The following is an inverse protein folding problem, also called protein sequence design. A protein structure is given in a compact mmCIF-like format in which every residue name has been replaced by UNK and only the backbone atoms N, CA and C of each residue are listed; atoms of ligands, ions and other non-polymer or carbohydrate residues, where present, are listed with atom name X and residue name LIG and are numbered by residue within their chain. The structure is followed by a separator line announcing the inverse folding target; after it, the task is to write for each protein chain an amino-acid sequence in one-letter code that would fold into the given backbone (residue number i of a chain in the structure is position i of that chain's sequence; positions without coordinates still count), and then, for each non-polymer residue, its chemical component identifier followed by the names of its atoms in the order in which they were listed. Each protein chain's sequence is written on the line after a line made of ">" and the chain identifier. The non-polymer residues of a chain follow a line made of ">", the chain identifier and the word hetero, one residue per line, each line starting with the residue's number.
data_IF_080109611554
#
_entry.id   IF_080109611554
#
_cell.length_a   1.000
_cell.length_b   1.000
_cell.length_c   1.000
_cell.angle_alpha   90.00
_cell.angle_beta   90.00
_cell.angle_gamma   90.00
#
_symmetry.space_group_name_H-M   'P 1'
#
loop_
_entity.id
_entity.type
_entity.pdbx_description
1 polymer ?
#
# COMPACT_ATOMS: atom_id res chain seq x y z
N UNK A 1 14.03 -18.01 14.85
CA UNK A 1 12.63 -17.81 14.35
C UNK A 1 12.41 -17.83 12.97
N UNK A 2 11.25 -18.59 12.73
CA UNK A 2 10.94 -18.38 11.01
C UNK A 2 10.67 -17.31 10.78
N UNK A 3 11.76 -16.76 9.53
CA UNK A 3 10.97 -15.25 8.55
C UNK A 3 9.87 -15.54 7.97
N UNK A 4 8.73 -15.16 8.48
CA UNK A 4 7.45 -14.80 8.24
C UNK A 4 7.55 -14.23 6.59
N UNK A 5 7.28 -15.58 5.79
CA UNK A 5 7.02 -15.73 4.38
C UNK A 5 5.90 -14.63 4.02
N UNK A 6 6.16 -13.94 2.46
CA UNK A 6 5.22 -13.30 2.11
C UNK A 6 3.72 -14.50 1.84
N UNK A 7 2.82 -13.58 1.42
CA UNK A 7 1.40 -13.98 1.06
C UNK A 7 0.80 -13.13 0.39
N UNK A 8 -0.34 -13.93 -0.42
CA UNK A 8 -1.32 -12.97 -0.82
C UNK A 8 -2.39 -12.73 0.16
N UNK A 9 -2.83 -11.61 0.13
CA UNK A 9 -4.36 -11.51 0.34
C UNK A 9 -5.59 -10.95 -0.77
N UNK A 10 -6.24 -12.01 -1.14
CA UNK A 10 -7.32 -11.00 -2.21
C UNK A 10 -7.15 -11.93 -3.38
N UNK A 11 -6.06 -12.96 -3.35
CA UNK A 11 -5.56 -13.71 -4.72
C UNK A 11 -5.15 -14.95 -4.48
N UNK A 12 -4.94 -15.77 -5.40
CA UNK A 12 -4.69 -17.09 -6.04
C UNK A 12 -3.26 -17.65 -6.92
N UNK A 13 -2.90 -15.73 -6.72
CA UNK A 13 -1.68 -15.83 -7.56
C UNK A 13 -0.54 -16.49 -6.63
N UNK A 14 0.25 -17.16 -6.85
CA UNK A 14 1.64 -17.53 -6.40
C UNK A 14 2.40 -16.33 -5.78
N UNK A 15 2.76 -16.15 -4.70
CA UNK A 15 3.61 -15.42 -4.25
C UNK A 15 5.06 -15.52 -5.93
N UNK A 16 5.76 -14.42 -5.99
CA UNK A 16 6.48 -14.34 -7.06
C UNK A 16 8.58 -14.59 -6.03
N UNK A 17 8.90 -15.40 -6.71
CA UNK A 17 9.97 -16.25 -6.44
C UNK A 17 9.64 -17.09 -5.73
N UNK A 18 10.91 -17.62 -4.64
CA UNK A 18 10.90 -18.81 -3.73
C UNK A 18 10.31 -18.46 -2.88
N UNK A 19 9.01 -17.72 -2.11
CA UNK A 19 8.39 -16.85 -0.78
C UNK A 19 9.02 -16.06 -0.38
N UNK A 20 10.01 -15.17 -1.13
CA UNK A 20 10.06 -13.84 -1.21
C UNK A 20 9.96 -13.20 -2.92
N UNK A 21 9.65 -12.35 -2.81
CA UNK A 21 9.53 -11.45 -4.08
C UNK A 21 10.71 -11.20 -4.69
N UNK A 22 11.21 -10.86 -6.61
CA UNK A 22 12.39 -11.16 -6.52
C UNK A 22 12.50 -9.07 -6.79
N UNK A 23 13.51 -8.85 -6.83
CA UNK A 23 14.04 -7.30 -7.22
C UNK A 23 13.06 -6.48 -8.17
N UNK A 24 12.20 -7.31 -9.08
CA UNK A 24 11.28 -6.61 -9.71
C UNK A 24 10.13 -7.74 -9.61
N UNK A 25 8.66 -7.27 -9.73
CA UNK A 25 7.55 -8.29 -9.68
C UNK A 25 6.31 -7.39 -10.22
N UNK A 26 5.72 -7.84 -10.55
CA UNK A 26 4.44 -7.78 -11.49
C UNK A 26 3.06 -8.20 -10.33
N UNK A 27 2.21 -7.34 -10.13
CA UNK A 27 0.93 -7.82 -9.83
C UNK A 27 0.19 -7.06 -10.41
N UNK A 28 -1.18 -8.32 -11.04
CA UNK A 28 -2.39 -7.78 -11.42
C UNK A 28 -3.76 -7.84 -10.95
N UNK A 29 -3.83 -6.99 -10.63
CA UNK A 29 -5.33 -6.34 -10.31
C UNK A 29 -6.45 -6.66 -11.08
N UNK A 30 -7.22 -7.74 -11.18
CA UNK A 30 -8.52 -7.82 -11.63
C UNK A 30 -9.35 -6.37 -11.68
N UNK A 31 -10.06 -6.33 -12.53
CA UNK A 31 -11.19 -5.38 -12.49
C UNK A 31 -12.14 -5.47 -11.35
N UNK A 32 -12.73 -4.31 -10.89
CA UNK A 32 -13.79 -4.29 -10.07
C UNK A 32 -13.35 -4.67 -8.24
N UNK A 33 -11.74 -4.37 -8.54
CA UNK A 33 -11.08 -4.39 -7.12
C UNK A 33 -10.78 -3.22 -6.41
N UNK A 34 -11.01 -2.81 -5.35
CA UNK A 34 -10.38 -1.83 -4.52
C UNK A 34 -10.65 -1.86 -3.20
N UNK A 35 -9.80 -0.62 -2.46
CA UNK A 35 -9.29 -0.64 -0.92
C UNK A 35 -9.68 0.61 -0.38
N UNK A 36 -11.06 1.08 -0.43
CA UNK A 36 -11.99 2.26 0.05
C UNK A 36 -13.01 1.63 1.41
N UNK A 37 -13.48 2.66 2.16
CA UNK A 37 -13.92 2.70 3.37
C UNK A 37 -14.84 4.08 3.30
N UNK A 38 -16.00 3.96 3.10
CA UNK A 38 -17.09 5.23 3.19
C UNK A 38 -18.32 5.27 4.19
N UNK A 39 -18.53 6.28 5.15
CA UNK A 39 -20.16 6.06 5.59
C UNK A 39 -20.99 6.33 4.30
N UNK A 40 -21.94 5.59 4.98
CA UNK A 40 -22.86 4.90 6.31
C UNK A 40 -21.97 3.52 6.28
N UNK A 41 -21.81 2.94 5.15
CA UNK A 41 -21.90 1.23 5.00
C UNK A 41 -20.78 0.58 4.09
N UNK A 42 -20.17 1.48 3.20
CA UNK A 42 -19.44 0.95 2.34
C UNK A 42 -18.16 0.59 2.55
N UNK A 43 -17.85 -0.66 2.48
CA UNK A 43 -16.71 -1.36 2.52
C UNK A 43 -15.92 -1.98 1.70
N UNK A 44 -15.32 -1.52 1.34
CA UNK A 44 -14.44 -2.90 0.53
C UNK A 44 -12.84 -2.93 0.47
N UNK A 45 -12.11 -3.96 0.18
CA UNK A 45 -11.36 -4.76 0.25
C UNK A 45 -10.95 -5.63 0.06
N UNK A 46 -11.01 -5.94 -1.38
CA UNK A 46 -10.80 -6.95 -2.57
C UNK A 46 -9.55 -7.31 -3.60
N UNK A 47 -9.02 -5.94 -3.29
CA UNK A 47 -7.65 -5.55 -4.10
C UNK A 47 -6.50 -6.82 -3.85
N UNK A 48 -5.85 -7.55 -4.54
CA UNK A 48 -4.69 -8.32 -3.93
C UNK A 48 -3.36 -7.21 -3.77
N UNK A 49 -3.07 -8.12 -2.70
CA UNK A 49 -1.91 -7.33 -1.64
C UNK A 49 -1.22 -8.85 -1.37
N UNK A 50 0.13 -8.20 -1.82
CA UNK A 50 1.35 -9.20 -1.37
C UNK A 50 1.95 -8.82 -0.13
N UNK A 51 2.19 -8.90 0.74
CA UNK A 51 2.33 -8.53 2.61
C UNK A 51 3.36 -9.67 3.17
N UNK A 52 3.95 -8.91 3.62
CA UNK A 52 4.43 -10.07 5.29
C UNK A 52 4.02 -9.23 6.39
N UNK A 53 4.03 -10.44 7.19
CA UNK A 53 3.13 -10.41 8.95
C UNK A 53 4.36 -9.80 9.72
N UNK A 54 4.08 -9.00 10.25
CA UNK A 54 5.80 -8.50 10.45
C UNK A 54 5.49 -7.80 12.40
N UNK A 55 6.00 -8.06 13.16
CA UNK A 55 5.74 -7.39 14.48
C UNK A 55 5.21 -5.87 14.66
N UNK A 56 4.50 -5.32 15.01
CA UNK A 56 4.07 -3.79 14.73
C UNK A 56 5.15 -3.52 15.81
N UNK A 57 5.62 -3.41 16.85
CA UNK A 57 6.80 -2.65 17.59
C UNK A 57 8.29 -2.79 17.22
N UNK A 58 8.22 -4.01 16.00
CA UNK A 58 9.70 -3.99 15.40
C UNK A 58 9.55 -3.48 14.49
N UNK A 59 8.87 -2.83 13.29
CA UNK A 59 8.87 -2.46 11.99
C UNK A 59 9.26 -1.02 12.15
N UNK A 60 10.07 -0.93 11.39
CA UNK A 60 11.30 0.68 11.23
C UNK A 60 11.05 1.08 9.90
N UNK A 61 10.88 0.52 8.85
CA UNK A 61 10.68 1.13 7.55
C UNK A 61 10.04 0.25 6.31
N UNK A 62 9.56 0.82 5.31
CA UNK A 62 9.16 0.03 4.35
C UNK A 62 9.54 1.08 2.94
N UNK A 63 10.48 0.45 1.86
CA UNK A 63 10.47 1.15 0.67
C UNK A 63 10.08 0.28 -0.74
N UNK A 64 9.54 0.85 -1.54
CA UNK A 64 9.03 0.93 -3.37
C UNK A 64 9.26 1.48 -4.16
N UNK A 65 9.26 1.19 -5.51
CA UNK A 65 9.55 1.77 -6.24
C UNK A 65 8.16 1.26 -7.03
N UNK A 66 7.47 1.75 -7.83
CA UNK A 66 6.70 1.03 -8.39
C UNK A 66 6.08 2.08 -9.85
N UNK A 67 5.21 1.39 -10.99
CA UNK A 67 4.76 2.11 -12.27
C UNK A 67 3.74 1.15 -12.66
N UNK A 68 2.81 1.50 -14.00
CA UNK A 68 2.16 1.07 -14.32
C UNK A 68 1.46 2.38 -15.74
N UNK A 69 0.59 1.53 -16.29
CA UNK A 69 0.08 2.10 -17.35
C UNK A 69 -1.58 2.55 -17.03
N UNK A 70 -1.53 4.00 -16.37
CA UNK A 70 -2.54 3.99 -15.57
C UNK A 70 -3.51 4.55 -16.34
N UNK A 71 -5.36 3.80 -16.90
CA UNK A 71 -6.14 3.83 -18.12
C UNK A 71 -7.35 3.92 -17.87
N UNK A 72 -7.63 3.61 -16.34
CA UNK A 72 -9.24 3.59 -15.49
C UNK A 72 -8.69 4.71 -14.82
N UNK A 73 -10.03 5.44 -14.43
CA UNK A 73 -9.93 6.40 -13.05
C UNK A 73 -10.13 5.59 -11.93
N UNK A 74 -9.45 6.08 -10.95
CA UNK A 74 -9.28 5.22 -9.84
C UNK A 74 -8.60 3.36 -9.84
N UNK A 75 -7.54 3.40 -11.33
CA UNK A 75 -6.61 2.51 -11.18
C UNK A 75 -5.65 2.93 -10.30
N UNK A 76 -4.64 2.13 -9.35
CA UNK A 76 -4.60 2.65 -8.43
C UNK A 76 -3.33 1.35 -7.99
N UNK A 77 -2.32 1.46 -7.07
CA UNK A 77 -0.98 0.89 -6.67
C UNK A 77 -0.06 1.60 -6.23
N UNK A 78 0.89 0.93 -5.04
CA UNK A 78 1.42 1.03 -4.14
C UNK A 78 2.01 0.28 -2.61
N UNK A 79 1.99 1.04 -1.98
CA UNK A 79 2.46 0.21 -0.82
C UNK A 79 1.09 0.32 0.14
N UNK A 80 0.82 -0.72 1.07
CA UNK A 80 -0.14 -0.61 2.14
C UNK A 80 0.61 -1.15 3.55
N UNK A 81 -0.11 -1.02 4.63
CA UNK A 81 0.17 -1.12 6.09
C UNK A 81 -1.27 -1.99 6.59
N UNK A 82 -1.95 -2.93 6.95
CA UNK A 82 -2.91 -3.36 7.29
C UNK A 82 -2.43 -3.80 8.75
N UNK A 83 -3.73 -2.99 9.99
CA UNK A 83 -3.59 -3.54 10.80
C UNK A 83 -4.85 -4.25 11.23
N UNK A 84 -4.58 -5.49 11.36
CA UNK A 84 -5.73 -6.90 11.82
C UNK A 84 -6.10 -6.67 13.58
N UNK A 85 -7.13 -6.07 13.50
CA UNK A 85 -7.22 -5.92 15.57
C UNK A 85 -7.73 -7.33 16.00
N UNK A 86 -7.76 -7.52 17.59
CA UNK A 86 -8.05 -8.55 18.03
C UNK A 86 -9.55 -8.88 17.87
N UNK A 87 -10.32 -7.57 17.80
CA UNK A 87 -11.95 -7.59 18.00
C UNK A 87 -12.56 -7.70 16.34
N UNK A 88 -11.30 -8.19 15.15
CA UNK A 88 -11.93 -8.85 13.70
C UNK A 88 -12.10 -7.43 13.21
N UNK A 89 -11.56 -5.61 13.50
CA UNK A 89 -10.98 -5.00 12.98
C UNK A 89 -10.68 -5.03 12.20
N UNK A 90 -10.29 -3.77 11.34
CA UNK A 90 -9.50 -3.49 10.46
C UNK A 90 -9.07 -2.34 9.65
N UNK A 91 -7.72 -1.91 10.25
CA UNK A 91 -7.61 -0.07 9.91
C UNK A 91 -6.01 -0.27 8.89
N UNK A 92 -5.76 0.37 7.97
CA UNK A 92 -5.16 0.73 7.16
C UNK A 92 -4.46 2.15 6.53
N UNK A 93 -3.37 1.95 5.71
CA UNK A 93 -2.82 2.97 5.51
C UNK A 93 -2.33 2.48 3.85
N UNK A 94 -2.86 3.25 3.12
CA UNK A 94 -2.29 2.80 1.88
C UNK A 94 -1.45 3.83 1.27
N UNK A 95 -0.85 3.96 0.34
CA UNK A 95 -0.18 5.15 -0.46
C UNK A 95 0.50 4.56 -1.92
N UNK A 96 0.10 5.10 -2.71
CA UNK A 96 0.94 5.23 -4.36
C UNK A 96 0.24 6.15 -5.25
N UNK A 97 0.11 5.43 -6.66
CA UNK A 97 -0.20 6.18 -7.25
C UNK A 97 -1.81 6.15 -8.28
N UNK A 98 -2.47 7.28 -7.93
CA UNK A 98 -3.87 6.84 -8.28
C UNK A 98 -3.85 8.00 -9.62
N UNK A 99 -4.88 7.41 -10.48
CA UNK A 99 -5.63 7.69 -11.36
C UNK A 99 -6.60 8.34 -11.31
N UNK A 100 -7.00 10.08 -11.24
CA UNK A 100 -7.76 10.41 -11.33
C UNK A 100 -8.01 12.24 -11.97
N UNK A 101 -8.79 12.46 -12.10
CA UNK A 101 -9.03 14.04 -13.28
C UNK A 101 -7.78 14.05 -14.71
N UNK A 102 -8.09 12.71 -14.72
CA UNK A 102 -7.35 12.33 -16.34
C UNK A 102 -5.90 12.50 -16.09
N UNK A 103 -5.24 12.26 -14.70
CA UNK A 103 -3.48 12.52 -14.01
C UNK A 103 -3.52 11.42 -13.45
N UNK A 104 -2.25 10.82 -13.11
CA UNK A 104 -1.61 10.07 -11.98
C UNK A 104 -1.35 11.04 -11.00
N UNK A 105 -2.00 10.86 -9.60
CA UNK A 105 -1.59 11.38 -8.49
C UNK A 105 -0.97 10.63 -7.31
N UNK A 106 0.29 11.31 -6.31
CA UNK A 106 0.18 10.59 -5.52
C UNK A 106 -0.67 10.80 -4.13
N UNK A 107 -1.38 9.56 -3.88
CA UNK A 107 -2.50 9.25 -2.88
C UNK A 107 -1.62 8.44 -2.11
N UNK A 108 -2.44 9.25 -0.62
CA UNK A 108 -2.06 8.74 0.30
C UNK A 108 -4.01 8.66 1.07
N UNK A 109 -4.13 7.37 1.48
CA UNK A 109 -5.19 6.91 2.28
C UNK A 109 -5.37 6.60 3.90
N UNK A 110 -5.56 7.11 4.59
CA UNK A 110 -5.73 6.36 6.20
C UNK A 110 -7.37 6.11 6.44
N UNK A 111 -7.42 4.93 6.75
CA UNK A 111 -8.54 4.51 7.32
C UNK A 111 -8.05 4.00 9.00
N UNK A 112 -8.76 4.97 9.71
CA UNK A 112 -8.99 4.06 11.19
C UNK A 112 -10.16 3.69 11.48
N UNK A 113 -11.32 4.72 11.06
CA UNK A 113 -12.99 4.43 11.30
C UNK A 113 -13.81 4.25 9.56
N UNK A 114 -13.12 5.41 8.83
CA UNK A 114 -13.55 5.57 7.48
C UNK A 114 -12.33 6.40 7.22
N UNK A 115 -12.03 6.22 5.99
CA UNK A 115 -11.19 6.48 4.79
C UNK A 115 -10.65 8.02 4.70
N UNK A 116 -9.78 8.55 4.71
CA UNK A 116 -9.32 9.63 5.13
C UNK A 116 -8.26 10.13 3.99
N UNK A 117 -8.62 10.69 2.74
CA UNK A 117 -8.22 10.55 1.13
C UNK A 117 -7.22 11.57 0.80
N UNK A 118 -5.89 11.60 0.54
CA UNK A 118 -5.41 13.09 0.06
C UNK A 118 -4.48 12.72 -1.36
N UNK A 119 -4.51 13.86 -2.24
CA UNK A 119 -4.06 13.52 -3.11
C UNK A 119 -3.13 14.67 -3.17
N UNK A 120 -1.60 14.62 -4.66
CA UNK A 120 -0.96 15.53 -4.46
C UNK A 120 -0.34 14.87 -6.61
N UNK A 121 -0.33 15.92 -7.09
CA UNK A 121 0.04 15.89 -8.33
C UNK A 121 1.28 15.01 -8.43
N UNK A 122 1.76 13.66 -9.36
CA UNK A 122 3.03 13.27 -9.55
C UNK A 122 3.76 14.16 -10.11
N UNK A 123 4.96 15.18 -8.84
CA UNK A 123 5.42 15.75 -9.29
C UNK A 123 6.48 15.50 -11.05
N UNK A 124 6.82 14.75 -11.16
CA UNK A 124 7.12 14.23 -12.28
C UNK A 124 6.30 14.37 -13.89
N UNK A 125 4.81 14.51 -13.41
CA UNK A 125 3.76 14.18 -14.08
C UNK A 125 3.32 12.64 -15.25
N UNK A 126 4.45 11.32 -14.88
CA UNK A 126 4.34 11.03 -15.12
C UNK A 126 3.72 9.27 -14.00
N UNK A 127 3.54 8.29 -14.90
CA UNK A 127 3.09 6.82 -14.14
C UNK A 127 4.38 6.45 -13.36
N UNK A 128 5.35 6.52 -12.53
CA UNK A 128 5.61 5.85 -11.63
C UNK A 128 6.33 6.86 -10.41
N UNK A 129 6.66 6.18 -9.56
CA UNK A 129 7.25 6.78 -7.96
C UNK A 129 7.87 5.72 -7.29
N UNK A 130 8.42 6.40 -6.26
CA UNK A 130 9.12 5.57 -5.08
C UNK A 130 8.84 6.04 -3.56
N UNK A 131 8.29 5.57 -2.89
CA UNK A 131 7.51 5.59 -1.80
C UNK A 131 8.62 5.14 -0.79
N UNK A 132 8.31 6.02 0.54
CA UNK A 132 8.72 4.98 1.51
C UNK A 132 8.10 5.55 2.88
N UNK A 133 8.02 4.89 3.74
CA UNK A 133 7.03 4.58 4.44
C UNK A 133 7.95 4.40 5.91
N UNK A 134 8.26 5.06 6.94
CA UNK A 134 9.02 4.79 7.97
C UNK A 134 8.18 5.87 9.72
N UNK A 135 8.51 4.36 10.02
CA UNK A 135 7.77 4.49 11.98
C UNK A 135 9.04 5.47 12.70
N UNK A 136 8.77 7.20 12.72
CA UNK A 136 9.82 7.80 13.82
C UNK A 136 10.19 7.70 15.08
N UNK A 137 10.72 8.58 15.55
CA UNK A 137 11.06 8.42 17.08
C UNK A 137 9.85 8.63 17.90
N UNK A 138 8.46 9.34 17.42
CA UNK A 138 7.60 9.44 18.14
C UNK A 138 7.07 8.60 18.39
N UNK A 139 6.58 7.58 17.29
CA UNK A 139 5.74 6.60 16.60
C UNK A 139 4.72 7.42 15.86
N UNK A 140 5.15 8.25 15.29
CA UNK A 140 4.44 8.48 13.72
C UNK A 140 4.85 7.78 12.97
N UNK A 141 3.52 7.76 11.89
CA UNK A 141 4.34 7.07 10.70
C UNK A 141 4.06 8.03 9.68
N UNK A 142 5.08 8.52 9.38
CA UNK A 142 5.86 9.11 7.68
C UNK A 142 5.73 8.69 7.14
N UNK A 143 5.01 9.22 5.54
CA UNK A 143 4.89 8.61 4.35
C UNK A 143 5.69 9.52 3.47
N UNK A 144 7.11 9.69 2.76
CA UNK A 144 7.90 9.83 1.67
C UNK A 144 7.99 9.80 0.02
N UNK A 145 7.94 10.76 -0.27
CA UNK A 145 8.35 10.48 -1.58
C UNK A 145 9.85 10.36 -2.11
N UNK A 146 10.38 9.63 -2.64
CA UNK A 146 11.50 9.54 -2.85
C UNK A 146 12.12 9.62 -3.99
N UNK A 147 13.07 10.69 -4.43
CA UNK A 147 13.55 11.32 -5.48
C UNK A 147 14.87 11.29 -5.66
N UNK A 148 15.52 10.73 -6.02
CA UNK A 148 17.52 10.10 -6.06
C UNK A 148 17.90 9.86 -4.44
N UNK A 149 18.48 10.96 -3.72
CA UNK A 149 18.41 11.13 -2.66
C UNK A 149 18.01 11.87 -1.60
N UNK A 150 16.63 12.40 -2.71
CA UNK A 150 16.01 13.44 -1.90
C UNK A 150 14.79 12.61 -0.75
N UNK A 151 14.28 13.05 -0.26
CA UNK A 151 12.96 12.66 0.67
C UNK A 151 12.09 13.75 0.68
N UNK A 152 11.03 13.46 0.04
CA UNK A 152 9.52 14.93 0.21
C UNK A 152 9.00 13.89 1.64
N UNK A 153 8.57 14.66 2.59
CA UNK A 153 7.60 14.34 3.29
C UNK A 153 5.98 15.21 2.46
N UNK A 154 4.66 13.59 2.76
CA UNK A 154 3.78 13.88 2.17
C UNK A 154 2.58 13.42 3.31
N UNK A 155 2.82 13.07 4.00
CA UNK A 155 2.10 12.66 5.18
C UNK A 155 2.43 12.07 6.32
N UNK A 156 2.21 12.63 7.55
CA UNK A 156 1.85 12.09 9.01
C UNK A 156 0.41 11.49 9.18
N UNK A 157 0.72 9.96 9.92
CA UNK A 157 0.18 9.48 10.25
C UNK A 157 0.04 8.67 11.75
N UNK A 158 -0.38 9.78 12.84
CA UNK A 158 0.35 9.71 14.43
C UNK A 158 -0.32 8.36 14.84
N UNK A 159 -1.53 7.64 14.75
CA UNK A 159 -2.09 6.69 15.39
C UNK A 159 -1.87 5.24 15.31
N UNK A 160 -0.72 4.98 14.17
CA UNK A 160 -0.62 3.13 13.70
C UNK A 160 0.09 2.47 14.41
N UNK A 161 0.95 3.23 15.28
CA UNK A 161 2.03 2.12 16.64
C UNK A 161 1.54 2.45 17.60
N UNK A 162 0.65 3.48 17.79
CA UNK A 162 0.01 3.52 19.41
C UNK A 162 -1.34 2.29 19.90
N UNK A 163 -1.38 1.65 18.62
CA UNK A 163 -2.74 0.80 18.53
C UNK A 163 -2.44 -0.43 19.09
N UNK A 164 -3.20 -0.88 20.44
CA UNK A 164 -2.83 -1.64 21.32
C UNK A 164 -3.33 -2.78 21.10
N UNK A 165 -4.45 -3.34 20.13
CA UNK A 165 -5.27 -4.36 19.44
C UNK A 165 -4.74 -5.26 18.54
N UNK A 166 -3.68 -4.70 18.10
CA UNK A 166 -3.20 -5.78 16.91
C UNK A 166 -2.41 -6.77 17.00
N UNK A 167 -3.58 -7.98 15.76
CA UNK A 167 -3.15 -9.17 16.21
C UNK A 167 -2.36 -9.59 15.15
N UNK A 168 -2.82 -8.95 14.24
CA UNK A 168 -1.88 -8.70 13.00
C UNK A 168 -1.62 -7.91 11.84
N UNK A 169 -0.20 -7.45 11.90
CA UNK A 169 0.25 -6.38 11.41
C UNK A 169 0.85 -6.89 9.83
N UNK A 170 0.00 -6.39 8.69
CA UNK A 170 1.07 -7.02 7.41
C UNK A 170 1.73 -5.69 6.65
N UNK A 171 2.75 -5.55 6.17
CA UNK A 171 3.86 -4.83 5.51
C UNK A 171 3.57 -5.45 4.23
N UNK A 172 3.32 -4.31 2.96
CA UNK A 172 3.40 -4.88 1.70
C UNK A 172 2.89 -4.24 0.58
N UNK A 173 2.45 -4.19 -0.63
CA UNK A 173 2.30 -3.30 -2.05
C UNK A 173 1.31 -4.00 -2.10
N UNK A 174 0.17 -3.10 -2.99
CA UNK A 174 -1.00 -3.82 -3.26
C UNK A 174 -1.41 -3.18 -4.72
N UNK A 175 -2.18 -3.21 -5.32
CA UNK A 175 -2.90 -3.07 -7.19
C UNK A 175 -4.33 -3.41 -7.09
N UNK A 176 -5.28 -1.92 -7.54
CA UNK A 176 -6.58 -1.94 -7.88
C UNK A 176 -7.00 -1.52 -9.16
N UNK A 177 -8.33 -1.87 -9.84
CA UNK A 177 -9.00 -1.40 -10.53
C UNK A 177 -10.34 -1.52 -10.49
N UNK A 178 -10.80 -0.19 -9.85
CA UNK A 178 -12.07 -0.04 -9.52
C UNK A 178 -13.25 -0.05 -10.51
N UNK A 179 -12.64 0.25 -11.46
CA UNK A 179 -13.25 0.32 -12.84
C UNK A 179 -13.72 -1.40 -13.07
N UNK A 180 -14.88 -1.55 -13.43
CA UNK A 180 -15.19 -2.71 -14.12
C UNK A 180 -15.13 -3.00 -15.60
N UNK A 181 -14.93 -2.10 -16.41
CA UNK A 181 -13.97 -2.29 -17.28
C UNK A 181 -12.37 -2.56 -17.52
N UNK A 182 -11.96 -2.84 -18.78
CA UNK A 182 -10.24 -2.83 -19.30
C UNK A 182 -9.47 -4.14 -18.74
N UNK A 183 -9.94 -4.98 -18.55
CA UNK A 183 -9.25 -5.96 -18.10
C UNK A 183 -8.28 -5.96 -16.60
N UNK A 184 -7.26 -6.65 -16.42
CA UNK A 184 -6.41 -6.45 -15.22
C UNK A 184 -6.07 -5.48 -15.55
N UNK A 185 -4.98 -4.72 -14.44
CA UNK A 185 -3.85 -3.49 -14.17
C UNK A 185 -2.97 -4.19 -13.85
N UNK A 186 -1.63 -4.49 -14.68
CA UNK A 186 -0.45 -4.72 -14.19
C UNK A 186 0.09 -3.81 -13.59
N UNK A 187 0.63 -3.86 -12.28
CA UNK A 187 1.13 -3.05 -11.60
C UNK A 187 2.67 -3.39 -11.40
N UNK A 188 3.62 -2.91 -11.83
CA UNK A 188 5.37 -3.01 -11.76
C UNK A 188 6.01 -2.49 -10.53
N UNK A 189 6.50 -3.60 -9.64
CA UNK A 189 7.50 -3.02 -8.38
C UNK A 189 8.45 -3.41 -8.50
N UNK A 190 9.21 -2.22 -7.96
CA UNK A 190 10.97 -2.73 -7.74
C UNK A 190 11.50 -2.32 -6.68
N UNK A 191 12.03 -3.65 -5.73
CA UNK A 191 13.21 -3.25 -4.87
C UNK A 191 12.38 -2.83 -3.63
N UNK A 192 11.49 -3.71 -3.27
CA UNK A 192 10.57 -3.68 -1.87
C UNK A 192 11.28 -4.24 -0.59
N UNK A 193 11.92 -3.08 0.13
CA UNK A 193 12.40 -3.39 0.89
C UNK A 193 11.66 -3.49 2.23
N UNK A 194 11.81 -4.24 3.52
CA UNK A 194 11.23 -4.28 4.77
C UNK A 194 11.97 -4.55 5.63
N UNK A 195 12.22 -3.28 6.67
CA UNK A 195 13.13 -3.36 7.43
C UNK A 195 12.69 -3.35 9.13
N UNK A 196 13.19 -4.06 9.83
CA UNK A 196 12.73 -4.66 11.36
C UNK A 196 13.47 -4.66 12.14
N UNK A 197 13.67 -4.32 13.52
CA UNK A 197 14.47 -4.78 14.48
C UNK A 197 14.73 -5.72 14.73
#
# INVERSE_FOLDING_TARGET
>A
MSQSQFKFANSDAKVPGKGTPPPEFTINAPASTDIWAKPPSTIRFSAPILYKSVPLKSFKRTRVAFNALWEKNYDQGGVILVLNTADGGQKWVKSGIELTHGRPHLSVVAKDNWADWSLLPVPSGGGAATLELVKEKDNSLWIYLVEGLQKSPIREVTWVFEEENVKDFWVGVYAARPSSEGGELPVNFGHLIIDQE
#
